data_IF_272792354180
#
_entry.id   IF_272792354180
#
_cell.length_a   1.000
_cell.length_b   1.000
_cell.length_c   1.000
_cell.angle_alpha   90.00
_cell.angle_beta   90.00
_cell.angle_gamma   90.00
#
_symmetry.space_group_name_H-M   'P 1'
#
loop_
_entity.id
_entity.type
_entity.pdbx_description
1 polymer ?
#
# COMPACT_ATOMS: atom_id res chain seq x y z
N UNK A 1 11.20 23.31 -8.33
CA UNK A 1 10.81 21.88 -7.85
C UNK A 1 11.23 21.32 -7.12
N UNK A 2 10.48 20.44 -6.75
CA UNK A 2 11.38 19.76 -5.42
C UNK A 2 11.95 18.38 -6.27
N UNK A 3 12.38 17.72 -5.69
CA UNK A 3 12.92 16.11 -5.92
C UNK A 3 11.74 15.29 -5.20
N UNK A 4 11.30 15.64 -4.32
CA UNK A 4 10.32 14.50 -3.81
C UNK A 4 9.18 15.58 -2.99
N UNK A 5 7.56 15.00 -3.20
CA UNK A 5 7.22 15.33 -2.24
C UNK A 5 6.67 14.01 -1.11
N UNK A 6 6.46 14.33 0.03
CA UNK A 6 5.47 13.28 0.93
C UNK A 6 3.96 13.85 0.92
N UNK A 7 3.05 12.77 0.34
CA UNK A 7 1.46 13.37 0.32
C UNK A 7 0.66 12.30 1.28
N UNK A 8 0.61 12.75 1.98
CA UNK A 8 -0.73 12.55 3.28
C UNK A 8 -2.39 12.14 2.84
N UNK A 9 -2.74 11.27 2.86
CA UNK A 9 -4.32 11.67 2.65
C UNK A 9 -5.00 11.09 3.86
N UNK A 10 -6.12 11.39 4.61
CA UNK A 10 -6.45 11.41 6.01
C UNK A 10 -7.58 12.13 6.10
N UNK A 11 -8.67 11.06 7.27
CA UNK A 11 -10.26 11.59 7.25
C UNK A 11 -10.16 11.16 9.01
N UNK A 12 -10.55 11.94 9.62
CA UNK A 12 -10.90 12.00 10.92
C UNK A 12 -10.08 11.28 12.29
N UNK A 13 -8.46 11.83 11.56
CA UNK A 13 -7.47 11.36 12.27
C UNK A 13 -6.64 12.58 12.48
N UNK A 14 -6.97 13.41 13.20
CA UNK A 14 -5.69 14.17 13.52
C UNK A 14 -4.94 13.88 14.64
N UNK A 15 -4.58 13.32 15.34
CA UNK A 15 -3.76 12.55 15.75
C UNK A 15 -2.72 11.87 15.35
N UNK A 16 -2.86 11.27 14.56
CA UNK A 16 -1.90 10.80 13.78
C UNK A 16 -1.08 11.34 13.00
N UNK A 17 -2.02 12.21 12.25
CA UNK A 17 -0.74 13.41 11.86
C UNK A 17 -0.38 14.43 12.53
N UNK A 18 -0.54 14.60 13.57
CA UNK A 18 0.15 15.16 14.64
C UNK A 18 1.46 14.11 15.17
N UNK A 19 1.56 12.82 15.47
CA UNK A 19 2.21 12.18 15.57
C UNK A 19 3.65 11.79 14.44
N UNK A 20 2.50 11.78 12.84
CA UNK A 20 3.55 11.79 12.41
C UNK A 20 4.83 13.10 11.82
N UNK A 21 3.41 13.94 12.27
CA UNK A 21 4.22 15.29 11.63
C UNK A 21 5.46 15.96 12.75
N UNK A 22 5.03 15.50 14.32
CA UNK A 22 6.36 15.59 14.97
C UNK A 22 7.67 14.59 14.87
N UNK A 23 7.29 13.71 14.04
CA UNK A 23 8.86 12.69 13.54
C UNK A 23 9.61 13.47 12.40
N UNK A 24 8.46 13.67 11.47
CA UNK A 24 9.07 14.01 9.70
C UNK A 24 9.25 15.61 9.70
N UNK A 25 8.71 16.05 10.56
CA UNK A 25 8.98 18.08 10.31
C UNK A 25 10.12 18.16 9.51
N UNK A 26 10.83 18.10 10.83
CA UNK A 26 12.74 18.49 10.99
C UNK A 26 13.44 17.97 9.87
N UNK A 27 13.38 16.54 9.77
CA UNK A 27 14.21 15.80 8.80
C UNK A 27 13.67 16.28 7.53
N UNK A 28 12.73 16.72 6.79
CA UNK A 28 11.99 16.85 5.70
C UNK A 28 12.15 18.12 6.01
N UNK A 29 12.47 18.98 6.19
CA UNK A 29 12.80 20.33 5.83
C UNK A 29 14.58 20.36 6.08
N UNK A 30 15.15 19.45 6.55
CA UNK A 30 16.52 19.12 6.56
C UNK A 30 16.91 18.49 4.87
N UNK A 31 16.16 18.06 4.45
CA UNK A 31 16.30 17.08 2.64
C UNK A 31 15.91 17.91 1.83
N UNK A 32 14.81 19.10 2.41
CA UNK A 32 14.65 19.94 1.19
C UNK A 32 12.93 19.27 0.65
N UNK A 33 12.25 18.52 1.48
CA UNK A 33 11.47 17.44 0.96
C UNK A 33 10.21 18.22 1.70
N UNK A 34 9.45 18.58 0.35
CA UNK A 34 7.64 19.23 0.60
C UNK A 34 6.90 17.99 1.46
N UNK A 35 5.43 18.53 2.56
CA UNK A 35 5.11 17.73 2.85
C UNK A 35 3.48 17.91 2.33
N UNK A 36 2.46 17.51 2.05
CA UNK A 36 1.18 17.89 1.89
C UNK A 36 0.13 16.74 2.47
N UNK A 37 -0.39 17.81 3.45
CA UNK A 37 -1.91 16.54 4.16
C UNK A 37 -3.04 17.19 3.33
N UNK A 38 -3.58 16.06 2.84
CA UNK A 38 -5.00 16.16 2.14
C UNK A 38 -6.22 15.32 2.98
N UNK A 39 -6.71 16.18 3.67
CA UNK A 39 -7.82 15.95 4.49
C UNK A 39 -9.42 16.41 4.05
N UNK A 40 -9.88 14.87 4.83
CA UNK A 40 -11.67 14.68 3.97
C UNK A 40 -12.02 15.07 5.02
N UNK A 41 -11.72 15.50 6.34
CA UNK A 41 -12.38 15.86 7.33
C UNK A 41 -13.65 16.84 7.63
N UNK A 42 -14.46 15.94 8.10
CA UNK A 42 -15.63 17.20 8.53
C UNK A 42 -15.53 18.22 9.03
N UNK A 43 -14.65 18.41 10.61
CA UNK A 43 -14.22 19.45 11.43
C UNK A 43 -12.75 19.68 10.63
N UNK A 44 -12.41 20.62 11.84
CA UNK A 44 -11.20 21.42 11.61
C UNK A 44 -10.24 20.88 12.18
N UNK A 45 -10.44 19.85 13.13
CA UNK A 45 -9.23 19.11 14.35
C UNK A 45 -7.94 18.98 13.18
N UNK A 46 -7.83 18.45 12.36
CA UNK A 46 -6.56 17.96 11.11
C UNK A 46 -5.52 19.47 11.03
N UNK A 47 -6.68 20.75 9.97
CA UNK A 47 -6.04 21.98 9.82
C UNK A 47 -5.75 22.18 10.81
N UNK A 48 -6.23 22.56 12.15
CA UNK A 48 -5.51 22.79 13.71
C UNK A 48 -4.18 22.67 14.14
N UNK A 49 -4.07 21.21 14.16
CA UNK A 49 -3.12 20.40 13.93
C UNK A 49 -1.70 21.03 13.34
N UNK A 50 -1.97 21.05 11.94
CA UNK A 50 -0.94 21.12 10.64
C UNK A 50 -0.66 22.37 10.72
N UNK A 51 -1.54 23.63 11.20
CA UNK A 51 -1.34 25.14 11.01
C UNK A 51 -0.44 25.05 12.47
N UNK A 52 -0.82 24.69 13.78
CA UNK A 52 0.62 25.06 14.77
C UNK A 52 1.49 24.05 14.35
N UNK A 53 2.17 23.51 13.71
CA UNK A 53 3.38 22.80 13.11
C UNK A 53 4.01 23.83 12.01
N UNK A 54 3.32 24.32 11.22
CA UNK A 54 3.39 26.14 10.07
C UNK A 54 3.75 27.28 10.83
N UNK A 55 3.27 27.23 12.27
CA UNK A 55 3.58 28.31 12.90
C UNK A 55 4.87 28.48 13.45
N UNK A 56 5.28 27.34 13.65
CA UNK A 56 6.76 26.77 13.99
C UNK A 56 7.79 26.85 13.19
N UNK A 57 7.16 27.18 12.51
CA UNK A 57 8.49 27.88 11.07
C UNK A 57 8.57 26.97 10.14
N UNK A 58 7.46 25.68 10.01
CA UNK A 58 8.07 24.43 8.90
C UNK A 58 6.94 24.58 7.58
N UNK A 59 7.78 26.09 6.97
CA UNK A 59 6.64 26.21 5.74
C UNK A 59 6.90 25.72 4.39
N UNK A 60 7.27 24.38 4.32
CA UNK A 60 7.15 23.31 3.65
C UNK A 60 6.46 22.10 3.67
N UNK A 61 5.09 22.39 4.70
CA UNK A 61 4.09 21.56 4.69
C UNK A 61 3.04 22.56 4.61
N UNK A 62 2.06 21.71 3.98
CA UNK A 62 0.74 22.27 3.17
C UNK A 62 -0.10 21.26 3.58
N UNK A 63 -0.98 22.45 3.89
CA UNK A 63 -2.56 21.75 4.43
C UNK A 63 -3.71 22.02 3.29
N UNK A 64 -4.25 21.21 2.49
CA UNK A 64 -5.94 20.77 1.44
C UNK A 64 -6.80 20.08 1.90
N UNK A 65 -7.49 20.78 2.00
CA UNK A 65 -9.05 20.06 2.48
C UNK A 65 -9.70 19.54 0.80
N UNK A 66 -10.41 18.39 0.75
CA UNK A 66 -10.96 18.11 -0.14
C UNK A 66 -12.47 18.64 -0.10
N UNK A 67 -13.37 18.77 -1.21
CA UNK A 67 -14.65 18.99 -1.49
C UNK A 67 -15.72 18.13 -0.52
N UNK A 68 -15.85 18.86 0.96
CA UNK A 68 -17.22 18.54 1.91
C UNK A 68 -18.38 18.25 1.11
N UNK A 69 -18.69 18.27 0.31
CA UNK A 69 -20.10 17.90 -0.51
C UNK A 69 -19.48 16.66 -1.10
N UNK A 70 -18.75 16.00 -0.85
CA UNK A 70 -18.14 14.77 -2.15
C UNK A 70 -18.73 13.74 -1.19
N UNK A 71 -19.13 12.26 -1.71
CA UNK A 71 -19.16 11.26 -1.06
C UNK A 71 -18.07 10.88 -0.17
N UNK A 72 -18.36 9.78 0.61
CA UNK A 72 -16.76 9.14 1.45
C UNK A 72 -15.75 8.56 0.11
N UNK A 73 -16.62 8.45 -0.91
CA UNK A 73 -15.65 7.10 -1.64
C UNK A 73 -14.97 8.48 -2.68
N UNK A 74 -16.00 9.63 -3.37
CA UNK A 74 -15.22 9.99 -4.07
C UNK A 74 -14.13 11.51 -3.61
N UNK A 75 -14.38 11.65 -2.36
CA UNK A 75 -13.68 12.24 -1.16
C UNK A 75 -12.23 11.86 -1.30
N UNK A 76 -11.95 10.07 -0.88
CA UNK A 76 -11.29 9.52 -1.65
C UNK A 76 -10.37 9.63 -2.75
N UNK A 77 -10.75 9.26 -3.48
CA UNK A 77 -10.41 9.37 -4.98
C UNK A 77 -9.93 11.25 -5.13
N UNK A 78 -10.85 11.92 -4.52
CA UNK A 78 -9.98 13.37 -5.02
C UNK A 78 -8.81 13.23 -4.42
N UNK A 79 -8.86 13.25 -3.22
CA UNK A 79 -7.54 13.30 -2.10
C UNK A 79 -6.27 12.57 -2.70
N UNK A 80 -6.72 11.68 -3.59
CA UNK A 80 -5.32 10.47 -3.60
C UNK A 80 -5.03 11.34 -4.74
N UNK A 81 -6.13 11.76 -5.86
CA UNK A 81 -5.29 12.51 -7.05
C UNK A 81 -4.87 13.70 -7.04
N UNK A 82 -5.11 13.93 -5.92
CA UNK A 82 -4.25 15.95 -5.85
C UNK A 82 -2.95 15.48 -5.07
N UNK A 83 -3.18 14.04 -4.52
CA UNK A 83 -1.78 14.34 -3.85
C UNK A 83 -0.80 13.73 -5.18
N UNK A 84 -1.29 13.03 -5.80
CA UNK A 84 -0.35 12.48 -6.55
C UNK A 84 -0.16 13.88 -7.75
N UNK A 85 -1.09 14.45 -7.73
CA UNK A 85 -0.92 15.62 -8.88
C UNK A 85 -0.14 17.03 -8.48
N UNK A 86 -1.07 17.28 -7.50
CA UNK A 86 -0.83 18.95 -6.86
C UNK A 86 0.67 19.43 -6.69
N UNK A 87 1.88 18.28 -5.85
CA UNK A 87 2.96 18.75 -5.89
C UNK A 87 4.55 19.10 -6.38
N UNK A 88 4.61 20.30 -6.61
CA UNK A 88 5.72 20.90 -7.49
C UNK A 88 6.87 19.98 -7.30
N UNK A 89 6.92 18.68 -7.57
CA UNK A 89 8.20 17.46 -7.16
C UNK A 89 8.11 16.64 -8.30
N UNK A 90 9.61 16.37 -8.46
CA UNK A 90 9.86 15.32 -9.09
C UNK A 90 8.87 13.49 -8.88
N UNK A 91 9.40 13.44 -8.05
CA UNK A 91 8.88 12.48 -7.45
C UNK A 91 7.71 12.43 -6.52
N UNK A 92 6.59 11.70 -5.76
CA UNK A 92 5.78 11.68 -5.34
C UNK A 92 5.56 10.43 -4.45
N UNK A 93 5.65 10.54 -2.97
CA UNK A 93 5.53 9.74 -2.10
C UNK A 93 3.90 9.45 -1.19
N UNK A 94 3.02 8.72 -1.63
CA UNK A 94 2.00 8.76 -1.20
C UNK A 94 1.57 8.14 -0.08
N UNK A 95 1.46 8.54 0.97
CA UNK A 95 1.34 7.79 2.65
C UNK A 95 0.00 7.82 2.77
N UNK A 96 -0.53 7.04 3.91
CA UNK A 96 -1.69 6.65 4.74
C UNK A 96 -0.80 7.43 6.42
N UNK A 97 -1.68 7.52 6.86
CA UNK A 97 -1.82 8.46 8.68
C UNK A 97 -1.81 7.42 9.45
N UNK A 98 -1.14 6.00 9.05
CA UNK A 98 -0.92 5.23 10.07
C UNK A 98 0.12 4.94 10.29
N UNK A 99 1.23 4.73 8.49
CA UNK A 99 2.65 4.34 9.01
C UNK A 99 3.35 5.88 9.22
N UNK A 100 4.12 5.95 9.89
CA UNK A 100 5.48 6.80 10.31
C UNK A 100 6.03 6.11 9.23
N UNK A 101 7.08 6.96 8.16
CA UNK A 101 8.13 7.09 7.42
C UNK A 101 9.58 7.15 8.27
N UNK A 102 10.48 6.36 8.69
CA UNK A 102 11.58 6.63 9.38
C UNK A 102 12.36 7.42 7.95
N UNK A 103 12.55 8.47 8.67
CA UNK A 103 13.38 9.62 8.46
C UNK A 103 15.10 8.66 7.41
N UNK A 104 15.68 7.87 8.52
CA UNK A 104 16.87 7.64 8.56
C UNK A 104 16.93 6.62 6.60
N UNK A 105 15.50 6.70 5.82
CA UNK A 105 16.01 6.28 4.87
C UNK A 105 15.96 7.51 3.70
N UNK A 106 15.54 8.27 3.82
CA UNK A 106 15.70 9.69 3.23
C UNK A 106 16.98 9.87 2.74
N UNK A 107 18.26 9.95 3.15
CA UNK A 107 19.50 9.74 2.15
C UNK A 107 19.29 8.69 1.01
N UNK A 108 19.14 7.24 1.28
CA UNK A 108 19.33 6.09 0.32
C UNK A 108 17.94 6.38 -0.96
N UNK A 109 16.42 7.21 -0.53
CA UNK A 109 15.73 7.23 -1.24
C UNK A 109 15.98 8.09 -2.03
N UNK A 110 16.47 9.52 -1.58
CA UNK A 110 16.84 10.28 -2.74
C UNK A 110 18.10 9.78 -3.69
N UNK A 111 19.24 9.06 -3.10
CA UNK A 111 19.96 8.61 -4.08
C UNK A 111 19.22 8.11 -5.25
N UNK A 112 18.24 6.88 -4.67
CA UNK A 112 18.13 6.58 -5.99
C UNK A 112 17.15 7.21 -6.66
N UNK A 113 16.70 8.92 -6.72
CA UNK A 113 15.93 9.77 -7.15
C UNK A 113 17.01 10.54 -7.72
N UNK A 114 17.87 10.55 -7.40
CA UNK A 114 19.14 11.07 -8.16
C UNK A 114 19.67 10.42 -8.91
N UNK A 115 19.45 8.99 -9.17
CA UNK A 115 20.04 8.01 -10.22
C UNK A 115 18.92 7.62 -11.19
N UNK A 116 17.60 8.57 -11.21
CA UNK A 116 16.69 8.66 -12.09
C UNK A 116 15.88 7.59 -11.93
N UNK A 117 15.46 7.01 -10.97
CA UNK A 117 14.76 5.37 -10.75
C UNK A 117 13.45 6.22 -11.28
N UNK A 118 12.37 5.00 -11.77
CA UNK A 118 11.04 5.03 -12.25
C UNK A 118 10.60 4.83 -11.01
N UNK A 119 10.83 3.89 -10.56
CA UNK A 119 9.66 3.74 -8.82
C UNK A 119 10.15 2.73 -8.46
N UNK A 120 10.18 3.17 -6.07
CA UNK A 120 11.14 2.91 -5.23
C UNK A 120 9.87 2.62 -4.62
N UNK A 121 9.97 1.13 -4.28
CA UNK A 121 9.42 0.50 -3.11
C UNK A 121 10.44 0.10 -1.92
N UNK A 122 9.59 0.35 -0.98
CA UNK A 122 10.03 0.20 0.73
C UNK A 122 9.60 -0.79 1.18
N UNK A 123 10.12 -1.71 1.90
CA UNK A 123 9.19 -3.43 1.91
C UNK A 123 9.98 -3.64 3.38
N UNK A 124 8.77 -4.03 4.02
CA UNK A 124 9.27 -4.06 5.89
C UNK A 124 9.27 -5.56 5.94
N UNK A 125 9.41 -6.30 5.08
CA UNK A 125 9.34 -7.29 5.57
C UNK A 125 9.62 -8.72 5.11
N UNK A 126 9.69 -10.19 4.76
CA UNK A 126 10.50 -11.26 4.73
C UNK A 126 11.57 -11.24 3.50
N UNK A 127 11.22 -10.43 2.05
CA UNK A 127 12.40 -10.45 1.59
C UNK A 127 13.43 -9.64 1.66
N UNK A 128 15.15 -10.19 1.54
CA UNK A 128 16.68 -9.72 1.93
C UNK A 128 16.94 -9.00 1.11
N UNK A 129 17.27 -8.27 1.76
CA UNK A 129 18.43 -7.13 0.74
C UNK A 129 18.20 -6.24 -0.60
N UNK A 130 18.61 -4.63 -0.31
CA UNK A 130 17.76 -3.97 -1.61
C UNK A 130 18.72 -4.57 -2.63
N UNK A 131 17.05 -4.50 -3.86
CA UNK A 131 17.14 -5.56 -5.23
C UNK A 131 16.86 -3.68 -6.36
N UNK A 132 17.87 -3.83 -7.19
CA UNK A 132 17.59 -3.00 -8.67
C UNK A 132 17.15 -3.79 -9.70
N UNK A 133 16.14 -3.55 -10.77
CA UNK A 133 15.38 -4.09 -11.61
C UNK A 133 15.48 -3.04 -12.79
N UNK A 134 15.94 -4.07 -13.85
CA UNK A 134 15.78 -3.06 -15.58
C UNK A 134 14.48 -3.45 -16.26
N UNK A 135 13.72 -4.23 -15.54
CA UNK A 135 12.79 -4.69 -16.03
C UNK A 135 11.62 -4.53 -15.73
N UNK A 136 10.14 -3.93 -15.86
CA UNK A 136 8.82 -3.88 -15.06
C UNK A 136 8.27 -5.50 -14.43
N UNK A 137 8.53 -6.41 -15.49
CA UNK A 137 8.15 -8.03 -15.43
C UNK A 137 8.85 -7.97 -13.96
N UNK A 138 10.12 -8.41 -14.09
CA UNK A 138 11.17 -8.91 -13.01
C UNK A 138 10.97 -7.79 -11.86
N UNK A 139 10.62 -6.52 -12.21
CA UNK A 139 10.47 -5.68 -10.76
C UNK A 139 8.99 -6.09 -9.95
N UNK A 140 8.25 -6.56 -11.10
CA UNK A 140 6.77 -6.64 -10.53
C UNK A 140 6.72 -8.26 -9.80
N UNK A 141 7.12 -9.09 -10.22
CA UNK A 141 7.42 -10.39 -9.98
C UNK A 141 7.97 -10.51 -8.69
N UNK A 142 8.74 -9.31 -8.38
CA UNK A 142 9.20 -9.13 -6.69
C UNK A 142 8.21 -8.36 -6.29
N UNK A 143 8.03 -7.32 -6.61
CA UNK A 143 7.44 -6.34 -5.82
C UNK A 143 6.00 -6.28 -5.59
N UNK A 144 5.22 -6.86 -6.27
CA UNK A 144 3.72 -6.70 -6.46
C UNK A 144 2.88 -6.93 -4.68
N UNK A 145 3.48 -7.62 -3.95
CA UNK A 145 2.72 -7.61 -2.62
C UNK A 145 3.32 -6.27 -1.82
N UNK A 146 4.86 -5.98 -2.29
CA UNK A 146 5.10 -4.69 -1.11
C UNK A 146 4.35 -3.42 -2.22
N UNK A 147 3.99 -3.39 -3.57
CA UNK A 147 3.27 -2.25 -4.00
C UNK A 147 2.36 -1.95 -3.11
N UNK A 148 1.41 -3.13 -2.90
CA UNK A 148 0.27 -3.12 -1.91
C UNK A 148 -0.46 -2.48 -0.69
N UNK A 149 1.04 -2.38 -0.25
CA UNK A 149 0.77 -1.90 1.11
C UNK A 149 1.35 0.03 0.82
N UNK A 150 0.08 0.53 1.37
CA UNK A 150 -0.50 2.18 1.00
C UNK A 150 0.91 2.88 1.74
N UNK A 151 1.39 3.61 0.87
CA UNK A 151 2.93 3.97 1.32
C UNK A 151 4.37 3.57 1.04
N UNK A 152 4.11 2.65 0.32
CA UNK A 152 5.39 1.42 0.15
C UNK A 152 6.15 2.31 -1.11
N UNK A 153 5.42 2.95 -1.96
CA UNK A 153 5.75 3.26 -3.27
C UNK A 153 5.99 4.60 -3.29
N UNK A 154 6.75 5.40 -3.88
CA UNK A 154 7.23 5.97 -4.41
C UNK A 154 7.56 6.65 -6.15
N UNK A 155 6.62 7.34 -6.87
CA UNK A 155 7.61 7.02 -8.41
C UNK A 155 7.30 8.79 -8.96
N UNK A 156 7.87 8.61 -10.33
CA UNK A 156 8.32 9.33 -10.85
C UNK A 156 6.70 10.21 -10.96
N UNK A 157 6.64 11.64 -10.88
CA UNK A 157 5.40 12.28 -11.12
C UNK A 157 4.86 12.10 -12.54
N UNK A 158 5.74 12.43 -13.36
CA UNK A 158 5.30 12.52 -14.89
C UNK A 158 4.77 11.20 -15.63
N UNK A 159 5.28 10.22 -14.81
CA UNK A 159 4.31 8.73 -15.26
C UNK A 159 3.19 8.75 -14.68
N UNK A 160 2.65 9.34 -13.77
CA UNK A 160 1.21 9.16 -13.35
C UNK A 160 0.71 10.28 -14.19
N UNK A 161 1.16 11.22 -14.31
CA UNK A 161 -0.02 12.30 -15.24
C UNK A 161 0.03 11.93 -16.54
N UNK A 162 0.67 10.78 -17.20
CA UNK A 162 0.73 10.54 -18.35
C UNK A 162 -0.69 9.49 -18.38
N UNK A 163 -1.33 9.08 -17.27
CA UNK A 163 -2.44 8.14 -17.00
C UNK A 163 -3.90 8.36 -16.88
N UNK A 164 -4.72 8.45 -17.33
CA UNK A 164 -6.10 9.28 -17.01
C UNK A 164 -6.60 7.83 -15.79
N UNK A 165 -6.41 8.70 -14.39
CA UNK A 165 -6.70 7.98 -13.02
C UNK A 165 -8.35 8.24 -13.33
N UNK A 166 -8.94 8.59 -13.79
CA UNK A 166 -10.61 8.60 -13.85
C UNK A 166 -10.90 7.36 -14.91
N UNK A 167 -10.08 6.49 -15.28
CA UNK A 167 -10.39 5.26 -15.98
C UNK A 167 -10.86 4.35 -15.20
N UNK A 168 -9.39 4.39 -14.46
CA UNK A 168 -9.09 3.10 -13.13
C UNK A 168 -10.25 2.84 -11.88
N UNK A 169 -10.80 4.80 -11.84
CA UNK A 169 -11.62 4.79 -10.83
C UNK A 169 -13.05 3.91 -10.99
N UNK A 170 -13.35 3.20 -12.31
CA UNK A 170 -14.37 3.12 -13.18
C UNK A 170 -14.20 1.27 -12.97
N UNK A 171 -13.01 1.22 -12.84
CA UNK A 171 -12.38 -0.47 -12.50
C UNK A 171 -12.83 -0.67 -11.10
N UNK A 172 -13.97 -0.87 -10.34
CA UNK A 172 -14.13 -0.74 -9.13
C UNK A 172 -13.24 -1.96 -8.77
N UNK A 173 -11.49 -1.73 -8.70
CA UNK A 173 -10.18 -2.55 -8.25
C UNK A 173 -10.00 -1.85 -6.37
N UNK A 174 -9.84 -2.80 -5.48
CA UNK A 174 -9.32 -2.53 -3.99
C UNK A 174 -7.95 -2.02 -4.48
N UNK A 175 -7.26 -2.62 -5.08
CA UNK A 175 -5.84 -1.82 -5.30
C UNK A 175 -5.58 -1.17 -7.37
N UNK A 176 -6.75 -0.12 -7.27
CA UNK A 176 -6.56 0.77 -8.17
C UNK A 176 -5.61 1.49 -7.80
N UNK A 177 -5.24 1.96 -6.83
CA UNK A 177 -3.84 2.60 -7.00
C UNK A 177 -2.55 2.35 -7.16
N UNK A 178 -2.90 0.98 -6.94
CA UNK A 178 -1.30 -0.04 -7.01
C UNK A 178 -0.92 -0.13 -9.14
N UNK A 179 -2.48 -0.19 -9.08
CA UNK A 179 -2.65 -0.72 -10.56
C UNK A 179 -2.20 0.43 -11.67
N UNK A 180 -2.59 1.62 -10.98
CA UNK A 180 -2.73 2.65 -11.89
C UNK A 180 -0.72 2.96 -11.84
N UNK A 181 0.01 2.59 -11.00
CA UNK A 181 1.77 2.80 -10.78
C UNK A 181 2.38 1.35 -11.98
N UNK A 182 1.92 0.28 -11.50
CA UNK A 182 1.76 -0.76 -12.63
C UNK A 182 1.82 -1.02 -13.93
N UNK A 183 0.44 -0.29 -14.71
CA UNK A 183 0.47 0.77 -15.95
C UNK A 183 1.41 1.43 -15.96
N UNK A 184 1.85 2.36 -15.45
CA UNK A 184 2.63 3.86 -15.97
C UNK A 184 3.92 3.22 -16.29
N UNK A 185 4.25 1.68 -15.41
CA UNK A 185 5.50 1.72 -15.76
C UNK A 185 5.55 0.64 -16.93
N UNK A 186 4.59 -0.05 -17.21
CA UNK A 186 4.42 -1.51 -18.25
C UNK A 186 5.35 -1.40 -19.19
N UNK A 187 5.37 -0.22 -20.18
CA UNK A 187 6.05 -0.20 -21.44
C UNK A 187 7.38 0.87 -21.13
N UNK A 188 7.97 0.77 -20.18
CA UNK A 188 9.48 1.59 -19.79
C UNK A 188 10.73 0.50 -20.66
N UNK A 189 11.14 0.97 -21.65
CA UNK A 189 11.87 0.35 -22.51
C UNK A 189 13.09 0.60 -21.70
N UNK A 190 13.78 1.52 -21.07
CA UNK A 190 14.39 1.80 -20.23
C UNK A 190 14.63 1.83 -18.64
N UNK A 191 13.56 1.07 -18.36
CA UNK A 191 13.04 0.95 -16.89
C UNK A 191 13.91 0.99 -15.65
N UNK A 192 13.49 1.80 -14.66
CA UNK A 192 14.62 1.29 -13.29
C UNK A 192 13.77 1.33 -12.15
N UNK A 193 13.74 0.33 -11.55
CA UNK A 193 13.35 0.11 -10.61
C UNK A 193 13.54 -0.40 -9.40
N UNK A 194 13.88 -0.18 -8.27
CA UNK A 194 14.19 -0.48 -7.10
C UNK A 194 13.24 -0.72 -5.22
N UNK A 195 13.55 -1.99 -4.87
CA UNK A 195 12.86 -2.18 -3.96
C UNK A 195 13.81 -2.31 -2.91
N UNK A 196 13.73 -1.22 -1.61
CA UNK A 196 14.66 -1.38 -0.53
C UNK A 196 14.20 -1.97 0.74
N UNK A 197 15.39 -2.52 0.83
CA UNK A 197 14.64 -3.81 2.48
C UNK A 197 15.05 -2.90 3.36
N UNK A 198 13.40 -2.23 3.67
CA UNK A 198 13.48 -1.04 4.91
C UNK A 198 13.95 -1.99 6.53
N UNK A 199 13.36 -3.62 6.18
CA UNK A 199 13.85 -4.29 7.71
C UNK A 199 12.17 -3.91 8.65
N UNK A 200 12.01 -3.83 9.78
CA UNK A 200 11.54 -3.58 10.23
C UNK A 200 11.18 -2.22 10.83
N UNK A 201 12.16 -1.59 10.41
CA UNK A 201 12.59 -0.74 10.68
C UNK A 201 11.89 0.65 9.99
N UNK A 202 11.73 0.41 8.62
CA UNK A 202 11.39 0.94 7.35
C UNK A 202 10.16 2.12 7.90
N UNK A 203 9.04 1.53 8.43
CA UNK A 203 8.05 1.86 8.93
C UNK A 203 7.38 2.26 10.85
N UNK A 204 7.20 3.13 11.59
CA UNK A 204 7.00 2.95 12.69
C UNK A 204 5.29 3.00 12.26
N UNK A 205 4.34 1.96 13.08
CA UNK A 205 3.34 1.80 13.28
C UNK A 205 2.90 3.30 14.37
N UNK A 206 2.17 3.98 14.24
CA UNK A 206 1.29 4.86 15.09
C UNK A 206 0.96 4.14 16.37
N UNK A 207 1.17 4.35 17.22
CA UNK A 207 0.85 4.50 18.47
C UNK A 207 -0.62 4.11 19.24
N UNK A 208 -1.45 4.74 18.30
CA UNK A 208 -2.78 5.00 18.75
C UNK A 208 -3.44 3.48 17.75
N UNK A 209 -3.63 2.82 18.62
CA UNK A 209 -4.63 1.53 17.96
C UNK A 209 -5.86 1.77 17.43
N UNK A 210 -5.95 1.46 15.95
CA UNK A 210 -7.10 1.77 15.60
C UNK A 210 -7.31 0.21 15.73
N UNK A 211 -8.93 -0.05 15.99
CA UNK A 211 -9.71 -1.13 15.84
C UNK A 211 -9.22 -1.67 14.65
N UNK A 212 -8.71 -3.28 14.36
CA UNK A 212 -8.42 -3.62 13.21
C UNK A 212 -9.56 -4.39 12.66
N UNK A 213 -10.59 -3.59 11.79
CA UNK A 213 -11.19 -4.54 11.15
C UNK A 213 -10.89 -5.11 9.91
N UNK A 214 -9.29 -4.78 9.81
CA UNK A 214 -8.49 -5.24 8.62
C UNK A 214 -8.38 -6.34 8.57
N UNK A 215 -8.67 -7.80 9.81
CA UNK A 215 -8.60 -8.89 9.70
C UNK A 215 -9.35 -9.35 8.52
N UNK A 216 -10.99 -8.68 9.24
CA UNK A 216 -12.35 -9.62 8.73
C UNK A 216 -12.18 -9.26 7.40
N UNK A 217 -11.40 -9.10 6.24
CA UNK A 217 -11.69 -9.12 5.34
C UNK A 217 -10.40 -9.43 3.98
N UNK A 218 -9.44 -10.45 4.97
CA UNK A 218 -8.23 -11.31 4.88
C UNK A 218 -8.41 -11.95 3.31
N UNK A 219 -9.69 -12.77 3.18
CA UNK A 219 -10.49 -13.72 2.39
C UNK A 219 -10.99 -12.87 0.98
N UNK A 220 -12.14 -11.78 1.35
CA UNK A 220 -12.13 -11.03 0.24
C UNK A 220 -10.98 -9.94 -0.55
N UNK A 221 -9.96 -9.88 0.22
CA UNK A 221 -8.77 -8.89 -0.31
C UNK A 221 -8.10 -9.77 -1.09
N UNK A 222 -7.90 -10.93 -0.81
CA UNK A 222 -6.21 -11.60 -1.04
C UNK A 222 -7.16 -12.68 -1.84
N UNK A 223 -8.38 -13.26 -2.17
CA UNK A 223 -8.55 -14.23 -2.89
C UNK A 223 -9.32 -13.59 -4.09
N UNK A 224 -10.67 -12.74 -4.02
CA UNK A 224 -11.76 -12.16 -4.33
C UNK A 224 -11.25 -11.01 -5.24
N UNK A 225 -10.54 -9.84 -4.57
CA UNK A 225 -9.96 -8.92 -5.02
C UNK A 225 -8.80 -9.04 -5.43
N UNK A 226 -7.47 -9.92 -5.14
CA UNK A 226 -6.31 -9.74 -5.62
C UNK A 226 -6.72 -10.88 -7.46
N UNK A 227 -7.43 -11.72 -7.24
CA UNK A 227 -7.74 -12.11 -8.64
C UNK A 227 -8.25 -10.66 -9.76
N UNK A 228 -8.97 -10.28 -9.19
CA UNK A 228 -9.53 -9.21 -10.15
C UNK A 228 -8.60 -8.62 -10.41
N UNK A 229 -7.45 -7.88 -9.48
CA UNK A 229 -6.12 -7.15 -9.48
C UNK A 229 -5.47 -7.58 -10.81
N UNK A 230 -4.85 -9.06 -10.74
CA UNK A 230 -3.88 -9.53 -11.35
C UNK A 230 -4.73 -9.90 -12.62
N UNK A 231 -6.45 -10.03 -12.95
CA UNK A 231 -6.32 -10.03 -14.15
C UNK A 231 -6.56 -8.52 -14.96
N UNK A 232 -6.91 -8.02 -14.38
CA UNK A 232 -6.75 -6.17 -15.13
C UNK A 232 -5.19 -5.65 -14.97
N UNK A 233 -4.18 -6.25 -14.73
CA UNK A 233 -2.93 -6.41 -15.52
C UNK A 233 -2.94 -6.18 -16.77
N UNK A 234 -1.96 -5.17 -17.34
CA UNK A 234 -1.50 -4.81 -18.63
C UNK A 234 -0.90 -6.17 -19.13
N UNK A 235 -1.35 -6.05 -20.46
CA UNK A 235 -1.25 -7.86 -21.53
C UNK A 235 0.79 -7.42 -21.39
N UNK A 236 1.75 -6.62 -21.15
CA UNK A 236 2.69 -6.62 -21.05
C UNK A 236 3.74 -7.65 -20.28
N UNK A 237 2.57 -7.89 -18.95
CA UNK A 237 3.03 -8.93 -17.96
C UNK A 237 2.16 -10.20 -18.11
N UNK A 238 1.58 -10.63 -19.21
CA UNK A 238 0.70 -11.95 -19.18
C UNK A 238 1.74 -12.96 -19.43
N UNK A 239 3.19 -13.13 -19.86
CA UNK A 239 3.81 -14.10 -19.44
C UNK A 239 4.67 -14.23 -17.71
N UNK A 240 3.85 -13.52 -17.11
CA UNK A 240 3.94 -13.46 -15.52
C UNK A 240 2.95 -13.59 -14.96
N UNK A 241 1.34 -13.37 -15.22
CA UNK A 241 0.64 -13.04 -14.27
C UNK A 241 0.24 -14.51 -13.72
N UNK A 242 0.13 -15.50 -14.37
CA UNK A 242 0.26 -17.26 -13.65
C UNK A 242 0.39 -17.28 -12.49
N UNK A 243 2.27 -16.83 -12.20
CA UNK A 243 3.12 -16.76 -11.14
C UNK A 243 2.96 -15.60 -9.52
N UNK A 244 2.12 -14.58 -10.14
CA UNK A 244 1.53 -13.63 -9.75
C UNK A 244 0.08 -13.85 -8.30
N UNK A 245 -0.33 -15.10 -9.03
CA UNK A 245 -1.19 -15.80 -8.13
C UNK A 245 -1.51 -15.63 -6.45
N UNK A 246 -0.34 -16.71 -6.69
CA UNK A 246 -0.04 -17.07 -5.30
C UNK A 246 1.22 -16.08 -4.60
N UNK A 247 1.72 -15.15 -4.77
CA UNK A 247 2.73 -14.09 -4.45
C UNK A 247 2.13 -14.32 -3.24
N UNK A 248 0.81 -13.56 -2.41
CA UNK A 248 0.36 -13.07 -0.80
C UNK A 248 0.85 -13.87 -0.28
N UNK A 249 0.44 -15.65 -0.81
CA UNK A 249 0.55 -16.24 0.06
C UNK A 249 2.39 -17.14 0.46
N UNK A 250 2.55 -17.14 -0.58
CA UNK A 250 4.46 -17.26 -1.30
C UNK A 250 5.09 -16.12 -0.10
N UNK A 251 5.16 -15.32 0.04
CA UNK A 251 5.99 -13.69 0.38
C UNK A 251 5.49 -13.69 1.85
N UNK A 252 3.46 -13.35 2.21
CA UNK A 252 3.47 -12.82 3.44
C UNK A 252 2.70 -14.08 4.24
N UNK A 253 2.66 -15.76 3.77
CA UNK A 253 2.35 -16.56 4.37
C UNK A 253 0.71 -16.38 4.74
N UNK A 254 -0.04 -15.37 3.78
CA UNK A 254 -1.65 -15.11 4.37
C UNK A 254 -2.47 -16.29 4.73
N UNK A 255 -1.82 -17.88 4.01
CA UNK A 255 -3.08 -18.67 3.68
C UNK A 255 -2.14 -20.20 4.43
N UNK A 256 -0.85 -19.60 5.11
CA UNK A 256 -0.02 -20.44 6.24
C UNK A 256 -1.17 -21.74 6.78
N UNK A 257 -1.21 -22.96 7.28
CA UNK A 257 -1.77 -23.56 8.55
C UNK A 257 -2.33 -22.58 9.59
N UNK A 258 -1.05 -21.85 10.14
CA UNK A 258 -1.48 -21.39 11.02
C UNK A 258 -2.47 -20.24 11.27
N UNK A 259 -2.24 -19.63 9.72
CA UNK A 259 -3.07 -18.39 9.39
C UNK A 259 -4.50 -19.09 9.33
N UNK A 260 -4.72 -19.63 8.60
CA UNK A 260 -5.87 -20.47 8.03
C UNK A 260 -6.49 -20.83 8.96
N UNK A 261 -5.98 -22.07 9.89
CA UNK A 261 -7.00 -21.84 11.32
C UNK A 261 -7.24 -20.84 12.23
N UNK A 262 -6.54 -19.87 12.13
CA UNK A 262 -6.69 -18.72 12.97
C UNK A 262 -8.12 -17.73 12.45
N UNK A 263 -7.69 -17.75 11.12
CA UNK A 263 -9.63 -17.41 10.32
C UNK A 263 -10.72 -18.51 10.19
N UNK A 264 -10.07 -19.44 10.27
CA UNK A 264 -11.33 -20.46 10.66
C UNK A 264 -11.99 -20.12 12.30
N UNK A 265 -11.41 -19.93 13.17
CA UNK A 265 -11.94 -19.92 14.86
C UNK A 265 -12.36 -18.65 14.56
N UNK A 266 -11.86 -17.15 14.11
CA UNK A 266 -12.80 -16.20 13.63
C UNK A 266 -13.91 -16.13 13.17
N UNK A 267 -14.74 -17.34 12.64
CA UNK A 267 -15.42 -17.27 11.51
C UNK A 267 -14.93 -16.48 10.19
N UNK A 268 -13.92 -15.82 10.00
CA UNK A 268 -13.51 -15.45 8.62
C UNK A 268 -13.96 -16.60 7.15
N UNK A 269 -13.45 -17.83 7.42
CA UNK A 269 -12.98 -18.73 6.61
C UNK A 269 -14.05 -20.31 7.37
N UNK A 270 -14.71 -20.64 6.18
CA UNK A 270 -15.62 -21.94 6.08
C UNK A 270 -15.64 -22.44 4.95
N UNK A 271 -16.62 -23.70 5.05
CA UNK A 271 -16.68 -24.53 3.66
C UNK A 271 -17.22 -24.22 2.93
N UNK A 272 -18.06 -23.12 3.16
CA UNK A 272 -19.37 -22.27 1.98
C UNK A 272 -18.35 -21.52 1.20
N UNK A 273 -17.41 -20.74 1.98
CA UNK A 273 -16.95 -19.38 1.09
C UNK A 273 -15.11 -20.38 0.56
N UNK A 274 -14.98 -21.84 0.75
CA UNK A 274 -13.92 -22.26 0.02
C UNK A 274 -14.66 -23.32 -0.84
N UNK A 275 -16.03 -23.28 -1.04
CA UNK A 275 -17.10 -24.07 -2.20
C UNK A 275 -17.33 -22.87 -3.29
N UNK A 276 -17.50 -21.64 -2.53
CA UNK A 276 -18.07 -20.46 -3.65
C UNK A 276 -16.78 -20.11 -3.94
N UNK A 277 -14.73 -20.02 -3.49
CA UNK A 277 -14.04 -19.32 -3.94
C UNK A 277 -12.84 -20.82 -4.53
N UNK A 278 -13.34 -22.02 -4.70
CA UNK A 278 -12.94 -23.42 -5.06
C UNK A 278 -11.59 -22.90 -6.14
N UNK A 279 -11.44 -22.21 -7.24
CA UNK A 279 -10.94 -22.46 -8.41
C UNK A 279 -9.85 -21.20 -8.23
N UNK A 280 -10.30 -20.32 -7.71
CA UNK A 280 -9.25 -18.98 -7.28
C UNK A 280 -8.81 -19.65 -5.99
N UNK A 281 -9.41 -20.27 -4.68
CA UNK A 281 -8.43 -20.93 -3.91
C UNK A 281 -7.17 -21.68 -4.27
N UNK A 282 -6.82 -22.74 -5.20
CA UNK A 282 -6.30 -23.60 -5.82
C UNK A 282 -5.15 -22.49 -7.08
N UNK A 283 -5.73 -21.15 -7.67
CA UNK A 283 -4.51 -20.56 -7.86
C UNK A 283 -3.49 -19.85 -6.73
N UNK A 284 -4.12 -19.52 -5.75
CA UNK A 284 -3.51 -18.46 -4.43
C UNK A 284 -2.65 -19.58 -3.58
N UNK A 285 -3.71 -19.91 -3.32
CA UNK A 285 -2.80 -21.26 -1.50
C UNK A 285 -2.30 -22.12 -2.07
N UNK A 286 -0.81 -21.84 -1.92
CA UNK A 286 0.19 -22.93 -2.00
C UNK A 286 -0.11 -24.32 -1.41
N UNK A 287 -0.86 -24.29 -0.16
CA UNK A 287 -1.11 -25.61 0.25
C UNK A 287 -1.50 -26.39 -0.14
N UNK A 288 -1.61 -27.80 -0.14
CA UNK A 288 -2.41 -28.70 -0.88
C UNK A 288 -3.73 -28.70 -0.49
N UNK A 289 -4.79 -28.41 -1.48
CA UNK A 289 -6.22 -28.44 -1.06
C UNK A 289 -6.72 -29.03 -0.23
N UNK A 290 -6.39 -30.18 -0.06
CA UNK A 290 -7.03 -31.22 0.96
C UNK A 290 -6.72 -30.72 2.46
N UNK A 291 -6.09 -30.11 2.64
CA UNK A 291 -5.44 -29.70 4.48
C UNK A 291 -6.46 -28.08 4.38
N UNK A 292 -7.10 -27.37 3.14
CA UNK A 292 -7.79 -26.07 2.95
C UNK A 292 -8.87 -26.66 3.65
N UNK A 293 -9.45 -27.53 2.59
CA UNK A 293 -10.87 -28.06 2.85
C UNK A 293 -11.26 -28.53 4.19
N UNK A 294 -10.11 -29.22 4.88
CA UNK A 294 -10.16 -30.07 6.07
C UNK A 294 -10.29 -29.41 7.24
N UNK A 295 -9.34 -27.95 6.80
CA UNK A 295 -9.01 -26.67 7.86
C UNK A 295 -10.59 -26.01 7.64
N UNK A 296 -11.42 -26.00 6.09
CA UNK A 296 -12.49 -25.20 6.26
C UNK A 296 -14.00 -25.79 7.31
N UNK A 297 -13.75 -27.09 7.21
CA UNK A 297 -14.87 -27.61 8.40
C UNK A 297 -14.56 -27.98 9.45
N UNK A 298 -13.37 -27.36 10.01
CA UNK A 298 -13.17 -27.90 11.42
C UNK A 298 -13.88 -27.25 12.31
N UNK A 299 -14.82 -27.63 13.59
CA UNK A 299 -15.40 -27.00 14.60
C UNK A 299 -14.26 -25.29 14.92
N UNK A 300 -15.10 -24.21 15.26
CA UNK A 300 -14.15 -23.06 15.22
C UNK A 300 -13.41 -23.32 16.51
N UNK A 301 -14.21 -24.03 17.82
CA UNK A 301 -13.32 -24.18 18.82
C UNK A 301 -11.99 -25.16 19.04
N UNK A 302 -12.03 -26.02 17.85
CA UNK A 302 -10.81 -26.93 17.62
C UNK A 302 -10.03 -26.30 16.49
N UNK A 303 -10.59 -25.36 15.63
CA UNK A 303 -9.69 -24.32 15.09
C UNK A 303 -8.85 -23.66 15.77
N UNK A 304 -9.53 -22.79 16.89
CA UNK A 304 -8.54 -22.62 17.82
C UNK A 304 -7.90 -22.74 18.43
N UNK A 305 -8.10 -23.92 19.24
CA UNK A 305 -7.13 -24.74 20.85
C UNK A 305 -6.00 -25.12 19.33
N UNK A 306 -5.96 -25.59 18.12
CA UNK A 306 -4.78 -25.68 17.14
C UNK A 306 -3.90 -24.70 17.26
N UNK A 307 -4.79 -23.76 16.63
CA UNK A 307 -3.90 -22.17 16.19
C UNK A 307 -3.20 -21.72 17.42
N UNK A 308 -3.39 -22.07 18.94
CA UNK A 308 -2.61 -21.52 19.76
C UNK A 308 -1.91 -22.87 20.28
N UNK A 309 -1.84 -24.09 20.03
CA UNK A 309 -0.76 -24.76 20.58
C UNK A 309 0.08 -24.83 19.52
N UNK A 310 0.15 -24.38 18.30
CA UNK A 310 0.79 -24.11 16.87
C UNK A 310 1.81 -22.31 17.01
#
# INVERSE_FOLDING_TARGET
MKKLAISFVTFNRAKHIKEDLDIIAQPTKEYGIDVYIYDGSKDNRTKYVVNKIIEKGYNHIHYLHADRNLSSQNSMIQRVNDALTIPDAQYVWLCGDRFVINPLFYPEILSYIDESFDIITIYGGILKGTRKFNSPSRFLDYAIVPITAFGATIIKKNLIESYDMQEINKEICSFWLQLSYIRSIANIEKFKGVVIDGGQQAFKTSRYKTPSKSRSYMWDTWIIRWNQFINLLPDAYDNIKKQLFNKPDLQMGFFSFKELLRQRSEGQFDWKKYLECRELVKKIIVMPQIYVFCISVLPKKLAKWLCEKN
#
